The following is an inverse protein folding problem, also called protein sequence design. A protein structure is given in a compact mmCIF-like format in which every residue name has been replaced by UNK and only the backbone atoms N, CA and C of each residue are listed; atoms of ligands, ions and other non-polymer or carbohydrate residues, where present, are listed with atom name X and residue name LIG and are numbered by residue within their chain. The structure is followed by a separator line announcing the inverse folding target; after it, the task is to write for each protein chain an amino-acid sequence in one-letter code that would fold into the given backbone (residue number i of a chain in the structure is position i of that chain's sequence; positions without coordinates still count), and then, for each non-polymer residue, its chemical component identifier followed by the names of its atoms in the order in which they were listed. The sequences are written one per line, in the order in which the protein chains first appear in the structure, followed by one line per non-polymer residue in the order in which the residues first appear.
data_IF_158478545287
#
_entry.id   IF_158478545287
#
_cell.length_a   1.000
_cell.length_b   1.000
_cell.length_c   1.000
_cell.angle_alpha   90.00
_cell.angle_beta   90.00
_cell.angle_gamma   90.00
#
_symmetry.space_group_name_H-M   'P 1'
#
loop_
_entity.id
_entity.type
_entity.pdbx_description
1 polymer ?
#
# COMPACT_ATOMS: atom_id res chain seq x y z
N UNK A 1 5.95 13.39 -9.89
CA UNK A 1 4.90 13.41 -10.34
C UNK A 1 3.59 13.89 -9.41
N UNK A 2 2.23 14.22 -10.24
CA UNK A 2 1.14 14.13 -9.38
C UNK A 2 0.82 12.46 -9.01
N UNK A 3 1.47 12.09 -8.41
CA UNK A 3 1.78 10.14 -8.11
C UNK A 3 1.17 10.19 -6.56
N UNK A 4 0.50 8.76 -6.57
CA UNK A 4 0.13 9.01 -4.65
C UNK A 4 0.96 9.05 -3.62
N UNK A 5 2.30 8.95 -4.15
CA UNK A 5 3.41 9.36 -3.01
C UNK A 5 2.81 11.19 -2.65
N UNK A 6 2.45 11.76 -2.88
CA UNK A 6 1.94 12.94 -2.63
C UNK A 6 1.26 12.94 -1.37
N UNK A 7 0.61 11.63 -0.97
CA UNK A 7 -0.40 11.72 0.47
C UNK A 7 1.12 11.22 1.67
N UNK A 8 2.48 10.64 1.13
CA UNK A 8 3.32 9.91 2.30
C UNK A 8 3.75 11.29 3.30
N UNK A 9 3.61 12.47 2.72
CA UNK A 9 4.48 13.57 3.94
C UNK A 9 3.47 13.78 4.94
N UNK A 10 2.29 13.84 4.67
CA UNK A 10 1.12 14.14 5.89
C UNK A 10 0.83 12.73 6.97
N UNK A 11 1.69 12.02 6.31
CA UNK A 11 1.65 10.88 7.31
C UNK A 11 2.73 10.00 7.90
N UNK A 12 3.62 11.01 8.20
CA UNK A 12 4.57 10.99 8.48
C UNK A 12 4.96 11.06 10.12
N UNK A 13 5.86 10.57 10.91
CA UNK A 13 6.21 10.38 12.10
C UNK A 13 5.11 9.65 12.70
N UNK A 14 3.91 9.83 12.26
CA UNK A 14 2.40 9.65 12.96
C UNK A 14 1.77 7.93 13.24
N UNK A 15 2.53 6.95 12.20
CA UNK A 15 2.29 5.68 11.88
C UNK A 15 3.77 4.82 11.94
N UNK A 16 3.50 3.48 13.00
CA UNK A 16 4.66 3.40 13.08
C UNK A 16 5.15 2.02 11.86
N UNK A 17 4.34 1.53 11.30
CA UNK A 17 4.29 1.13 9.67
C UNK A 17 3.04 1.64 8.97
N UNK A 18 3.44 2.12 7.45
CA UNK A 18 2.26 2.56 6.77
C UNK A 18 2.04 1.04 5.64
N UNK A 19 0.66 0.20 5.97
CA UNK A 19 0.64 -0.76 4.57
C UNK A 19 -0.65 0.11 3.34
N UNK A 20 0.20 -0.40 2.62
CA UNK A 20 -0.16 0.20 1.28
C UNK A 20 -0.48 -1.41 0.56
N UNK A 21 -1.99 -1.56 -0.15
CA UNK A 21 -2.67 -1.93 -1.32
C UNK A 21 -2.86 -1.70 -2.29
N UNK A 22 -2.21 -2.19 -3.85
CA UNK A 22 -2.95 -1.67 -4.88
C UNK A 22 -2.92 -2.35 -6.28
N UNK A 23 -3.48 -2.00 -7.07
CA UNK A 23 -3.86 -2.98 -8.47
C UNK A 23 -2.92 -3.07 -9.33
N UNK A 24 -2.13 -1.73 -9.38
CA UNK A 24 -1.75 -1.41 -10.32
C UNK A 24 -0.17 -1.31 -10.22
N UNK A 25 0.75 -2.08 -9.67
CA UNK A 25 1.77 -2.15 -8.72
C UNK A 25 3.05 -1.90 -9.43
N UNK A 26 2.43 -2.74 -11.24
CA UNK A 26 3.77 -2.90 -11.88
C UNK A 26 3.94 -1.46 -12.39
N UNK A 27 5.58 -1.42 -13.10
CA UNK A 27 5.96 -0.10 -13.84
C UNK A 27 5.01 0.73 -14.79
N UNK A 28 5.03 1.77 -14.65
CA UNK A 28 3.88 2.48 -15.32
C UNK A 28 2.38 2.06 -15.07
N UNK A 29 2.28 1.67 -13.97
CA UNK A 29 1.21 1.18 -13.05
C UNK A 29 1.31 2.40 -11.82
N UNK A 30 -0.33 2.81 -11.95
CA UNK A 30 -0.79 4.23 -11.22
C UNK A 30 -0.45 4.28 -9.56
N UNK A 31 -0.03 3.09 -9.44
CA UNK A 31 0.30 2.50 -7.86
C UNK A 31 1.76 2.47 -7.73
N UNK A 32 2.39 2.10 -8.68
CA UNK A 32 3.87 1.51 -8.49
C UNK A 32 4.81 2.55 -8.10
N UNK A 33 4.69 3.65 -7.77
CA UNK A 33 5.57 4.87 -7.69
C UNK A 33 5.15 4.91 -5.73
N UNK A 34 4.51 4.32 -5.38
CA UNK A 34 3.81 4.35 -3.83
C UNK A 34 3.78 3.12 -3.16
N UNK A 35 3.45 2.10 -3.93
CA UNK A 35 3.74 0.61 -3.72
C UNK A 35 5.28 0.46 -3.62
N UNK A 36 6.16 0.63 -4.42
CA UNK A 36 8.13 1.25 -4.31
C UNK A 36 8.51 1.90 -3.11
N UNK A 37 7.45 2.64 -2.84
CA UNK A 37 7.99 3.69 -1.83
C UNK A 37 8.30 3.24 -0.36
N UNK A 38 9.67 3.19 -0.08
CA UNK A 38 10.29 2.51 1.32
C UNK A 38 9.40 3.31 2.82
N UNK A 39 8.80 4.12 2.61
CA UNK A 39 8.07 4.47 3.78
C UNK A 39 6.64 3.67 3.81
N UNK A 40 6.27 2.92 2.71
CA UNK A 40 5.25 1.89 2.66
C UNK A 40 5.64 0.36 2.95
N UNK A 41 4.95 -0.35 3.23
CA UNK A 41 4.88 -1.70 3.23
C UNK A 41 3.95 -1.99 2.17
N UNK A 42 4.61 -2.82 0.95
CA UNK A 42 3.13 -2.60 -0.42
C UNK A 42 2.70 -4.36 -0.56
N UNK A 43 2.09 -4.44 -0.54
CA UNK A 43 0.83 -5.41 -0.87
C UNK A 43 0.13 -5.05 -2.08
N UNK A 44 0.63 -6.21 -3.07
CA UNK A 44 -0.43 -6.22 -4.57
C UNK A 44 -1.43 -7.22 -4.59
N UNK A 45 -2.26 -6.45 -4.98
CA UNK A 45 -3.89 -7.18 -5.06
C UNK A 45 -4.32 -7.16 -6.23
N UNK A 46 -4.60 -8.57 -6.69
CA UNK A 46 -5.58 -8.28 -8.05
C UNK A 46 -7.15 -7.89 -7.80
N UNK A 47 -7.51 -8.04 -7.09
CA UNK A 47 -9.73 -7.84 -6.65
C UNK A 47 -9.47 -7.55 -5.04
N UNK A 48 -10.83 -6.76 -4.98
CA UNK A 48 -11.24 -6.38 -3.51
C UNK A 48 -11.39 -7.95 -2.75
N UNK A 49 -11.02 -8.80 -2.74
CA UNK A 49 -11.28 -10.11 -2.24
C UNK A 49 -10.09 -10.22 -1.54
N UNK A 50 -8.92 -10.21 -2.55
CA UNK A 50 -7.80 -10.61 -2.15
C UNK A 50 -7.13 -9.56 -1.00
N UNK A 51 -7.84 -8.17 -1.11
CA UNK A 51 -7.33 -7.57 -0.04
C UNK A 51 -7.71 -7.95 1.39
N UNK A 52 -8.92 -8.68 1.09
CA UNK A 52 -9.88 -8.54 2.49
C UNK A 52 -9.03 -9.71 3.04
N UNK A 53 -8.49 -10.56 2.16
CA UNK A 53 -8.06 -11.87 2.65
C UNK A 53 -6.74 -11.99 3.01
N UNK A 54 -6.23 -10.67 2.53
CA UNK A 54 -4.37 -9.99 3.09
C UNK A 54 -4.38 -9.84 4.45
N UNK A 55 -5.47 -8.50 4.62
CA UNK A 55 -5.63 -7.47 6.09
C UNK A 55 -6.01 -9.07 7.16
N UNK A 56 -7.19 -10.05 6.90
CA UNK A 56 -7.54 -10.87 7.52
C UNK A 56 -6.07 -11.44 7.95
N UNK A 57 -4.92 -12.07 7.17
CA UNK A 57 -3.79 -12.66 7.57
C UNK A 57 -2.84 -11.64 8.30
N UNK A 58 -2.80 -10.61 8.08
CA UNK A 58 -1.95 -9.65 8.80
C UNK A 58 -2.14 -9.33 9.99
N UNK A 59 -3.66 -9.34 10.61
CA UNK A 59 -4.33 -8.34 11.60
C UNK A 59 -5.03 -9.22 12.23
N UNK A 60 -5.39 -10.53 11.75
CA UNK A 60 -6.08 -11.42 12.62
C UNK A 60 -4.78 -11.85 14.12
N UNK A 61 -5.81 -11.51 15.28
CA UNK A 61 -5.16 -11.84 16.92
C UNK A 61 -5.92 -13.22 16.72
N UNK A 62 -5.02 -14.26 17.14
CA UNK A 62 -5.85 -15.61 17.69
C UNK A 62 -6.23 -14.90 19.17
#
# INVERSE_FOLDING_TARGET
GWDKRLALPYLEGRFAKIHFFGDKTYPGGNDHEIFEDPRTVGHAVANPEETKQLIKSLFACD
#
